data_IF_649130001980
#
_entry.id   IF_649130001980
#
_cell.length_a   1.000
_cell.length_b   1.000
_cell.length_c   1.000
_cell.angle_alpha   90.00
_cell.angle_beta   90.00
_cell.angle_gamma   90.00
#
_symmetry.space_group_name_H-M   'P 1'
#
loop_
_entity.id
_entity.type
_entity.pdbx_description
1 polymer ?
#
# COMPACT_ATOMS: atom_id res chain seq x y z
N UNK A 1 1.14 -19.27 16.15
CA UNK A 1 0.41 -19.01 14.91
C UNK A 1 -0.40 -18.07 14.62
N UNK A 2 0.06 -17.43 13.84
CA UNK A 2 -0.66 -15.74 13.67
C UNK A 2 -2.05 -16.42 12.45
N UNK A 3 -3.04 -15.72 13.16
CA UNK A 3 -4.36 -16.49 12.26
C UNK A 3 -4.68 -15.03 11.59
N UNK A 4 -5.38 -15.97 10.28
CA UNK A 4 -5.61 -14.56 8.96
C UNK A 4 -6.50 -13.61 9.79
N UNK A 5 -7.62 -13.67 11.32
CA UNK A 5 -7.83 -12.57 11.61
C UNK A 5 -7.30 -11.74 12.44
N UNK A 6 -6.03 -11.92 12.82
CA UNK A 6 -5.03 -11.42 13.57
C UNK A 6 -4.36 -10.53 12.39
N UNK A 7 -3.97 -11.27 10.88
CA UNK A 7 -3.74 -10.70 9.88
C UNK A 7 -4.37 -9.29 9.09
N UNK A 8 -5.81 -9.77 9.32
CA UNK A 8 -6.75 -8.79 8.97
C UNK A 8 -7.18 -7.49 9.56
N UNK A 9 -7.04 -7.96 11.20
CA UNK A 9 -6.89 -6.99 11.85
C UNK A 9 -5.58 -6.19 11.90
N UNK A 10 -4.58 -6.48 11.66
CA UNK A 10 -3.51 -5.45 10.58
C UNK A 10 -3.27 -4.71 9.53
N UNK A 11 -3.98 -5.26 9.05
CA UNK A 11 -4.25 -4.79 7.56
C UNK A 11 -5.17 -3.86 7.40
N UNK A 12 -5.98 -3.92 8.32
CA UNK A 12 -7.30 -2.90 8.81
C UNK A 12 -6.81 -1.95 9.06
N UNK A 13 -5.92 -2.12 10.11
CA UNK A 13 -5.34 -1.06 10.68
C UNK A 13 -4.42 -0.11 10.04
N UNK A 14 -3.51 -0.57 9.29
CA UNK A 14 -2.52 -0.52 8.31
C UNK A 14 -3.32 0.46 7.00
N UNK A 15 -4.61 -0.07 7.03
CA UNK A 15 -5.10 0.61 5.86
C UNK A 15 -5.80 1.75 6.64
N UNK A 16 -6.40 2.00 7.73
CA UNK A 16 -6.50 2.97 8.09
C UNK A 16 -5.06 4.07 7.98
N UNK A 17 -4.59 3.68 9.05
CA UNK A 17 -2.80 4.40 8.80
C UNK A 17 -2.26 5.15 7.47
N UNK A 18 -2.56 4.52 6.26
CA UNK A 18 -2.08 5.02 5.17
C UNK A 18 -2.93 5.82 4.16
N UNK A 19 -4.24 5.69 4.95
CA UNK A 19 -5.73 6.90 4.24
C UNK A 19 -5.07 7.64 5.13
N UNK A 20 -4.78 8.01 6.50
CA UNK A 20 -4.70 8.99 7.38
C UNK A 20 -3.35 9.90 6.87
N UNK A 21 -2.69 9.38 6.40
CA UNK A 21 -0.93 9.51 6.10
C UNK A 21 -1.45 10.61 4.78
N UNK A 22 -2.11 9.73 3.79
CA UNK A 22 -2.21 10.15 2.54
C UNK A 22 -2.71 11.68 2.73
N UNK A 23 -3.79 11.94 3.67
CA UNK A 23 -4.63 12.71 3.85
C UNK A 23 -3.79 14.05 4.37
N UNK A 24 -3.10 13.44 5.44
CA UNK A 24 -2.22 14.49 6.05
C UNK A 24 -1.14 15.02 5.14
N UNK A 25 -1.09 14.41 4.15
CA UNK A 25 0.03 14.79 2.63
C UNK A 25 -0.78 16.04 2.07
N UNK A 26 -2.45 16.01 2.17
CA UNK A 26 -3.14 17.22 1.49
C UNK A 26 -3.38 16.52 0.38
N UNK A 27 -3.39 14.87 0.13
CA UNK A 27 -4.12 13.89 -1.04
C UNK A 27 -5.51 13.80 -0.64
N UNK A 28 -6.15 12.82 -1.69
CA UNK A 28 -7.23 12.23 -1.75
C UNK A 28 -6.89 10.65 -1.61
N UNK A 29 -7.10 10.25 -0.75
CA UNK A 29 -6.84 8.75 -0.48
C UNK A 29 -7.70 7.76 -1.41
N UNK A 30 -8.75 8.37 -1.82
CA UNK A 30 -9.90 7.83 -2.66
C UNK A 30 -9.47 7.53 -4.09
N UNK A 31 -8.78 8.43 -4.74
CA UNK A 31 -8.42 9.37 -5.86
C UNK A 31 -7.20 8.38 -6.25
N UNK A 32 -7.25 7.93 -7.49
CA UNK A 32 -6.28 6.88 -8.04
C UNK A 32 -4.80 7.93 -8.85
N UNK A 33 -5.56 9.46 -8.95
CA UNK A 33 -4.62 10.17 -9.36
C UNK A 33 -3.65 11.05 -7.99
N UNK A 34 -2.62 11.21 -8.67
CA UNK A 34 -2.06 12.35 -6.98
C UNK A 34 -2.41 13.45 -7.36
N UNK A 35 -3.64 13.88 -6.15
CA UNK A 35 -4.11 15.53 -6.74
C UNK A 35 -4.34 15.81 -5.20
N UNK A 36 -3.90 17.15 -4.98
CA UNK A 36 -3.92 17.41 -3.00
C UNK A 36 -5.43 17.67 -3.59
N UNK A 37 -6.10 17.95 -2.36
CA UNK A 37 -7.25 18.55 -2.14
C UNK A 37 -7.41 20.10 -1.79
N UNK A 38 -6.28 20.85 -1.65
CA UNK A 38 -6.71 22.11 -1.70
C UNK A 38 -5.85 22.99 -2.46
N UNK A 39 -5.93 22.77 -3.58
CA UNK A 39 -5.24 22.81 -4.81
C UNK A 39 -5.40 24.49 -4.66
N UNK A 40 -6.18 25.24 -4.63
CA UNK A 40 -5.83 26.93 -4.24
C UNK A 40 -5.60 26.92 -3.71
N UNK A 41 -5.48 26.78 -2.39
CA UNK A 41 -4.83 27.19 -1.52
C UNK A 41 -3.16 26.86 -1.43
N UNK A 42 -3.17 25.83 -2.08
CA UNK A 42 -2.16 25.30 -2.22
C UNK A 42 -0.98 26.19 -2.83
N UNK A 43 -0.34 27.10 -2.32
CA UNK A 43 0.32 28.03 -3.12
C UNK A 43 1.99 27.44 -3.85
N UNK A 44 1.66 28.10 -5.07
CA UNK A 44 3.18 27.60 -5.70
C UNK A 44 4.00 28.14 -5.00
N UNK A 45 3.58 29.78 -4.39
CA UNK A 45 5.36 30.00 -3.56
C UNK A 45 5.42 29.36 -2.64
N UNK A 46 4.46 28.64 -1.78
CA UNK A 46 5.16 28.14 -0.87
C UNK A 46 5.78 27.05 -0.95
N UNK A 47 6.11 25.87 -1.90
CA UNK A 47 6.89 25.33 -2.29
C UNK A 47 7.69 25.46 -3.54
N UNK A 48 8.80 24.96 -3.02
CA UNK A 48 9.93 24.72 -4.34
C UNK A 48 9.59 23.72 -5.33
N UNK A 49 9.57 23.48 -6.10
CA UNK A 49 9.64 22.40 -7.57
C UNK A 49 10.15 21.08 -7.06
N UNK A 50 11.67 21.37 -6.36
CA UNK A 50 12.04 19.75 -5.21
C UNK A 50 11.32 19.23 -4.34
N UNK A 51 10.26 20.50 -3.57
CA UNK A 51 9.85 20.02 -2.41
C UNK A 51 8.43 19.32 -2.94
N UNK A 52 7.84 19.91 -4.30
CA UNK A 52 6.83 19.48 -4.49
C UNK A 52 6.74 17.90 -5.30
N UNK A 53 8.19 17.59 -6.27
CA UNK A 53 8.32 16.10 -6.09
C UNK A 53 8.66 15.31 -5.36
N UNK A 54 8.78 15.50 -4.44
CA UNK A 54 9.14 15.13 -2.69
C UNK A 54 7.50 14.28 -2.67
N UNK A 55 7.00 15.39 -2.01
CA UNK A 55 5.47 15.39 -1.79
C UNK A 55 4.79 14.17 -2.58
N UNK A 56 4.91 14.24 -4.01
CA UNK A 56 4.26 13.87 -4.87
C UNK A 56 4.60 11.71 -5.05
N UNK A 57 5.99 11.57 -4.91
CA UNK A 57 6.88 10.40 -4.25
C UNK A 57 5.97 10.03 -3.39
N UNK A 58 6.10 10.68 -2.01
CA UNK A 58 5.77 10.16 -0.94
C UNK A 58 4.13 9.49 -0.88
N UNK A 59 3.50 10.18 -1.61
CA UNK A 59 1.72 10.49 -1.71
C UNK A 59 1.47 9.44 -2.95
N UNK A 60 2.75 8.74 -3.58
CA UNK A 60 2.83 7.44 -4.76
C UNK A 60 3.05 6.35 -3.87
N UNK A 61 4.28 6.41 -2.75
CA UNK A 61 4.24 5.45 -2.15
C UNK A 61 3.16 5.23 -1.27
N UNK A 62 2.70 5.35 -0.82
CA UNK A 62 1.65 5.53 0.55
C UNK A 62 0.72 4.85 -0.38
N UNK A 63 0.03 5.09 -1.98
CA UNK A 63 -1.28 4.86 -2.45
C UNK A 63 -0.68 3.39 -3.10
N UNK A 64 0.46 3.13 -3.17
CA UNK A 64 0.76 1.74 -3.38
C UNK A 64 0.58 0.55 -2.39
N UNK A 65 1.52 1.20 -0.99
CA UNK A 65 0.73 0.90 -0.18
C UNK A 65 -0.44 0.20 0.35
N UNK A 66 -1.39 1.39 -0.31
CA UNK A 66 -2.88 1.34 0.29
C UNK A 66 -3.19 0.47 -0.69
N UNK A 67 -2.79 0.20 -1.61
CA UNK A 67 -3.58 -0.66 -2.82
C UNK A 67 -3.06 -1.89 -2.43
N UNK A 68 -1.84 -2.30 -1.97
CA UNK A 68 -1.20 -3.45 -2.28
C UNK A 68 -2.27 -4.39 -0.37
N UNK A 69 -2.54 -3.20 0.43
CA UNK A 69 -3.08 -3.91 1.50
C UNK A 69 -4.79 -3.92 1.26
N UNK A 70 -5.30 -2.81 0.19
CA UNK A 70 -6.84 -3.40 -0.37
C UNK A 70 -6.29 -4.52 -0.69
N UNK A 71 -6.08 -4.77 -1.50
CA UNK A 71 -5.26 -6.10 -2.65
C UNK A 71 -5.87 -7.50 -1.62
N UNK A 72 -4.70 -7.23 -0.48
CA UNK A 72 -4.60 -8.07 0.36
C UNK A 72 -5.71 -8.66 1.21
N UNK A 73 -6.89 -7.82 1.81
CA UNK A 73 -8.23 -7.98 1.92
C UNK A 73 -9.00 -8.26 1.26
N UNK A 74 -8.83 -7.79 0.26
CA UNK A 74 -9.72 -8.48 -1.03
C UNK A 74 -9.28 -10.17 -1.16
N UNK A 75 -7.72 -10.56 -1.25
CA UNK A 75 -7.60 -11.85 -1.22
C UNK A 75 -8.28 -12.64 -0.44
N UNK A 76 -8.20 -12.09 1.26
CA UNK A 76 -9.00 -12.51 2.26
C UNK A 76 -10.02 -13.04 1.62
N UNK A 77 -10.84 -12.12 1.24
CA UNK A 77 -12.39 -12.57 1.54
C UNK A 77 -12.91 -13.69 -0.17
N UNK A 78 -11.75 -13.70 -0.84
CA UNK A 78 -11.85 -14.72 -1.91
C UNK A 78 -11.22 -15.90 -1.45
N UNK A 79 -10.63 -15.84 -0.17
CA UNK A 79 -9.25 -17.34 0.07
C UNK A 79 -8.46 -17.50 -0.60
N UNK A 80 -7.89 -16.57 -1.30
CA UNK A 80 -6.64 -16.51 -1.80
C UNK A 80 -5.36 -15.58 -1.36
N UNK A 81 -5.15 -15.34 0.19
CA UNK A 81 -4.75 -15.00 0.71
C UNK A 81 -3.44 -15.99 1.22
N UNK A 82 -2.07 -15.27 0.62
CA UNK A 82 -1.25 -16.03 1.41
C UNK A 82 -0.90 -16.55 -0.01
N UNK A 83 -1.35 -16.86 -1.30
CA UNK A 83 -0.54 -17.33 -2.30
C UNK A 83 -0.22 -16.33 -3.15
N UNK A 84 1.56 -16.60 -3.86
CA UNK A 84 1.65 -16.32 -4.76
C UNK A 84 1.19 -15.69 -5.80
N UNK A 85 1.04 -14.17 -6.37
CA UNK A 85 0.23 -13.67 -7.45
C UNK A 85 1.07 -14.36 -8.67
N UNK A 86 2.16 -14.58 -8.76
CA UNK A 86 2.94 -15.00 -10.07
C UNK A 86 3.08 -17.07 -9.86
N UNK A 87 3.67 -17.82 -8.95
CA UNK A 87 3.84 -18.99 -9.18
C UNK A 87 2.95 -19.56 -8.79
N UNK A 88 1.82 -19.33 -7.70
CA UNK A 88 0.76 -19.51 -7.10
C UNK A 88 0.55 -20.84 -6.26
N UNK A 89 2.31 -20.56 -5.42
CA UNK A 89 2.55 -21.31 -4.01
C UNK A 89 2.23 -20.29 -2.96
N UNK A 90 2.46 -21.08 -1.83
CA UNK A 90 2.01 -20.46 -0.93
C UNK A 90 2.85 -19.51 -0.36
N UNK A 91 3.21 -17.98 0.20
CA UNK A 91 3.67 -17.59 0.71
C UNK A 91 4.00 -17.82 2.02
N UNK A 92 5.43 -17.25 2.93
CA UNK A 92 5.90 -18.35 3.85
C UNK A 92 4.95 -17.51 5.02
N UNK A 93 4.79 -18.20 5.67
CA UNK A 93 3.97 -17.56 7.12
C UNK A 93 4.63 -16.18 7.63
N UNK A 94 6.25 -16.41 7.95
CA UNK A 94 7.15 -15.71 8.76
C UNK A 94 7.06 -14.56 7.94
N UNK A 95 7.15 -14.03 6.12
CA UNK A 95 7.04 -13.40 5.74
C UNK A 95 5.59 -12.89 5.19
N UNK A 96 4.25 -13.55 5.06
CA UNK A 96 3.23 -12.67 5.51
C UNK A 96 3.00 -11.88 7.23
N UNK A 97 3.78 -12.50 8.09
CA UNK A 97 3.75 -11.85 9.57
C UNK A 97 4.45 -10.56 9.36
N UNK A 98 5.72 -10.45 8.52
CA UNK A 98 6.48 -9.58 8.49
C UNK A 98 5.80 -7.75 7.90
N UNK A 99 5.05 -9.16 6.39
CA UNK A 99 4.58 -8.53 5.14
C UNK A 99 2.93 -8.51 4.98
N UNK A 100 2.01 -8.14 6.00
CA UNK A 100 0.67 -8.63 5.48
C UNK A 100 0.04 -8.71 4.35
N UNK A 101 0.50 -7.77 3.80
CA UNK A 101 0.23 -7.24 2.25
C UNK A 101 1.09 -7.92 0.78
N UNK A 102 1.92 -8.69 1.43
CA UNK A 102 2.66 -9.39 0.46
C UNK A 102 1.97 -10.02 -0.74
N UNK A 103 2.63 -9.88 -1.63
CA UNK A 103 1.24 -10.56 -2.88
C UNK A 103 2.40 -11.60 -3.88
N UNK A 104 4.15 -11.91 -3.32
CA UNK A 104 4.55 -12.36 -3.73
C UNK A 104 5.33 -13.36 -2.99
N UNK A 105 6.10 -14.33 -3.51
CA UNK A 105 6.92 -15.12 -2.43
C UNK A 105 8.03 -14.77 -2.45
N UNK A 106 8.93 -14.68 -1.47
CA UNK A 106 10.60 -14.47 -2.10
C UNK A 106 11.04 -14.67 -3.01
N UNK A 107 11.21 -16.00 -3.44
CA UNK A 107 11.86 -16.10 -4.70
C UNK A 107 11.24 -15.58 -5.81
N UNK A 108 9.90 -15.32 -5.97
CA UNK A 108 9.30 -14.11 -7.09
C UNK A 108 9.62 -12.61 -7.02
N UNK A 109 9.82 -12.55 -5.70
CA UNK A 109 9.93 -11.21 -5.18
C UNK A 109 11.21 -10.70 -5.75
N UNK A 110 12.96 -11.80 -5.48
CA UNK A 110 13.93 -11.42 -5.86
C UNK A 110 14.18 -11.80 -7.47
N UNK A 111 13.59 -12.40 -8.01
CA UNK A 111 13.71 -12.43 -9.65
C UNK A 111 13.58 -11.40 -10.33
N UNK A 112 13.01 -9.93 -9.54
CA UNK A 112 12.82 -9.21 -9.69
C UNK A 112 12.15 -8.83 -10.85
N UNK A 113 10.63 -9.03 -10.02
CA UNK A 113 8.87 -9.28 -11.24
C UNK A 113 8.63 -7.99 -10.92
N UNK A 114 9.65 -6.93 -11.36
CA UNK A 114 8.66 -6.09 -11.37
C UNK A 114 7.68 -5.20 -12.20
N UNK A 115 7.40 -5.84 -13.43
CA UNK A 115 6.49 -5.72 -13.54
C UNK A 115 5.92 -6.40 -14.32
#
# INVERSE_FOLDING_TARGET
>A
MTGQDELRMALTEQRANLRAEIESQGADPDSDEVTFVDDAGFSDRSHSTEERSKLISVVRALRSNLRDVDRALAKMDVGTYGTCERCGKPIAPDRLEALPWAMLCIDCKQKGVTG
#
